data_IF_150211504010
#
_entry.id   IF_150211504010
#
_cell.length_a   1.000
_cell.length_b   1.000
_cell.length_c   1.000
_cell.angle_alpha   90.00
_cell.angle_beta   90.00
_cell.angle_gamma   90.00
#
_symmetry.space_group_name_H-M   'P 1'
#
loop_
_entity.id
_entity.type
_entity.pdbx_description
1 polymer ?
#
# COMPACT_ATOMS: atom_id res chain seq x y z
N UNK A 1 -23.54 1.82 11.93
CA UNK A 1 -23.58 2.78 12.86
C UNK A 1 -22.39 2.84 13.47
N UNK A 2 -21.74 4.09 13.12
CA UNK A 2 -20.17 4.35 12.99
C UNK A 2 -20.16 5.48 13.64
N UNK A 3 -20.75 6.45 14.60
CA UNK A 3 -20.38 8.03 14.49
C UNK A 3 -19.88 8.31 15.87
N UNK A 4 -19.43 7.86 17.29
CA UNK A 4 -19.25 8.40 18.38
C UNK A 4 -18.00 7.99 19.01
N UNK A 5 -17.16 6.32 18.16
CA UNK A 5 -16.10 6.35 18.27
C UNK A 5 -14.97 7.21 17.84
N UNK A 6 -14.99 6.94 16.63
CA UNK A 6 -14.77 7.86 15.81
C UNK A 6 -13.60 9.31 15.89
N UNK A 7 -14.89 10.02 16.58
CA UNK A 7 -14.47 11.08 16.57
C UNK A 7 -14.11 11.45 18.00
N UNK A 8 -13.65 10.70 19.12
CA UNK A 8 -12.63 10.70 20.17
C UNK A 8 -11.54 10.05 19.71
N UNK A 9 -11.23 9.04 19.21
CA UNK A 9 -10.31 8.77 18.67
C UNK A 9 -9.36 10.04 17.60
N UNK A 10 -9.70 10.82 16.58
CA UNK A 10 -9.46 11.49 16.37
C UNK A 10 -8.93 12.98 16.79
N UNK A 11 -10.09 12.93 17.63
CA UNK A 11 -9.80 13.89 18.86
C UNK A 11 -8.35 13.59 19.65
N UNK A 12 -8.19 12.48 20.09
CA UNK A 12 -7.07 11.94 20.93
C UNK A 12 -6.06 12.19 19.95
N UNK A 13 -5.89 11.90 18.93
CA UNK A 13 -4.53 11.02 17.67
C UNK A 13 -4.75 12.86 17.32
N UNK A 14 -5.08 14.05 16.98
CA UNK A 14 -5.04 14.93 16.52
C UNK A 14 -3.71 15.59 17.62
N UNK A 15 -4.19 15.74 19.04
CA UNK A 15 -4.01 15.99 20.45
C UNK A 15 -2.47 15.59 20.61
N UNK A 16 -2.12 13.78 20.65
CA UNK A 16 -0.81 13.11 19.99
C UNK A 16 0.03 13.85 19.21
N UNK A 17 -0.58 14.40 17.72
CA UNK A 17 0.24 14.92 16.86
C UNK A 17 0.85 15.99 17.08
N UNK A 18 0.03 17.07 17.95
CA UNK A 18 0.13 18.05 18.03
C UNK A 18 1.40 18.44 19.08
N UNK A 19 1.39 17.13 19.98
CA UNK A 19 1.90 17.41 21.50
C UNK A 19 3.66 16.45 20.28
N UNK A 20 3.70 16.08 19.61
CA UNK A 20 4.48 15.06 18.62
C UNK A 20 5.13 16.62 18.24
N UNK A 21 4.72 17.68 17.67
CA UNK A 21 4.98 18.54 16.94
C UNK A 21 4.77 18.33 15.26
N UNK A 22 4.10 17.39 14.81
CA UNK A 22 4.19 16.68 13.52
C UNK A 22 3.36 17.89 13.00
N UNK A 23 3.68 18.34 12.18
CA UNK A 23 2.60 19.24 11.04
C UNK A 23 1.72 18.27 9.90
N UNK A 24 2.64 17.31 9.51
CA UNK A 24 1.60 16.25 8.50
C UNK A 24 2.74 15.03 8.90
N UNK A 25 1.37 13.96 8.98
CA UNK A 25 2.13 12.48 8.93
C UNK A 25 1.74 11.75 8.08
N UNK A 26 2.59 11.28 7.21
CA UNK A 26 2.20 10.37 5.90
C UNK A 26 2.76 9.04 6.20
N UNK A 27 1.75 8.19 5.89
CA UNK A 27 2.37 6.84 5.95
C UNK A 27 2.92 5.75 4.68
N UNK A 28 3.67 5.21 4.41
CA UNK A 28 3.96 4.45 3.31
C UNK A 28 3.96 2.86 3.81
N UNK A 29 2.48 2.38 3.01
CA UNK A 29 2.31 0.67 2.99
C UNK A 29 2.84 0.51 1.65
N UNK A 30 3.87 -0.43 2.05
CA UNK A 30 4.19 -1.62 0.43
C UNK A 30 4.11 -2.84 1.12
N UNK A 31 4.32 -3.85 0.07
CA UNK A 31 3.92 -5.53 0.32
C UNK A 31 2.71 -5.76 0.83
N UNK A 32 1.72 -4.87 0.95
CA UNK A 32 0.08 -5.10 1.56
C UNK A 32 -0.02 -6.95 0.81
N UNK A 33 0.25 -6.92 -0.87
CA UNK A 33 -0.40 -8.47 -0.48
C UNK A 33 0.28 -9.04 -0.74
N UNK A 34 1.69 -9.48 0.02
CA UNK A 34 2.75 -10.40 0.66
C UNK A 34 1.67 -10.82 2.48
N UNK A 35 0.97 -9.84 2.91
CA UNK A 35 0.20 -10.64 3.83
C UNK A 35 -1.04 -11.85 3.27
N UNK A 36 -1.29 -12.49 4.56
CA UNK A 36 -2.27 -13.43 4.24
C UNK A 36 -3.48 -12.76 4.54
N UNK A 37 -4.46 -13.73 3.39
CA UNK A 37 -5.58 -12.52 2.74
C UNK A 37 -6.38 -11.82 3.73
N UNK A 38 -6.67 -12.12 4.86
CA UNK A 38 -7.57 -11.71 6.32
C UNK A 38 -6.82 -10.40 6.99
N UNK A 39 -5.54 -10.49 7.47
CA UNK A 39 -4.26 -9.57 7.45
C UNK A 39 -4.65 -8.59 6.19
N UNK A 40 -4.40 -8.72 5.11
CA UNK A 40 -4.37 -7.72 4.74
C UNK A 40 -5.49 -6.83 4.60
N UNK A 41 -6.93 -7.36 4.52
CA UNK A 41 -8.26 -6.99 4.74
C UNK A 41 -8.32 -6.15 5.77
N UNK A 42 -8.03 -7.01 7.23
CA UNK A 42 -8.01 -6.20 8.00
C UNK A 42 -7.10 -4.64 8.43
N UNK A 43 -5.90 -5.20 7.87
CA UNK A 43 -4.86 -4.09 7.65
C UNK A 43 -5.17 -2.25 7.08
N UNK A 44 -6.01 -2.74 6.10
CA UNK A 44 -6.36 -1.83 5.19
C UNK A 44 -7.88 -1.05 6.18
N UNK A 45 -8.23 -2.11 6.48
CA UNK A 45 -9.77 -1.52 7.36
C UNK A 45 -9.24 -0.59 8.35
N UNK A 46 -8.01 -1.25 9.25
CA UNK A 46 -7.64 0.08 10.31
C UNK A 46 -6.59 1.19 9.84
N UNK A 47 -6.55 1.16 8.46
CA UNK A 47 -5.51 1.99 8.41
C UNK A 47 -6.76 3.20 7.75
N UNK A 48 -8.25 2.65 7.25
CA UNK A 48 -9.43 3.67 6.99
C UNK A 48 -9.71 4.27 8.17
N UNK A 49 -9.53 3.80 8.90
CA UNK A 49 -9.85 4.48 10.27
C UNK A 49 -8.98 6.20 10.84
N UNK A 50 -7.47 5.46 10.32
CA UNK A 50 -6.67 6.54 10.56
C UNK A 50 -6.55 7.77 8.77
N UNK A 51 -7.12 7.48 8.16
CA UNK A 51 -7.33 8.18 7.25
C UNK A 51 -7.83 9.23 7.35
N UNK A 52 -9.06 9.55 8.01
CA UNK A 52 -9.83 10.49 8.34
C UNK A 52 -9.55 11.75 9.64
N UNK A 53 -8.29 11.47 10.03
CA UNK A 53 -8.03 12.75 10.96
C UNK A 53 -7.34 13.64 10.03
N UNK A 54 -6.91 14.84 10.88
CA UNK A 54 -6.50 15.84 10.01
C UNK A 54 -4.96 16.14 9.68
N UNK A 55 -4.26 16.05 8.75
CA UNK A 55 -2.81 16.35 8.40
C UNK A 55 -1.87 15.10 8.39
N UNK A 56 -2.95 13.77 7.95
CA UNK A 56 -2.48 12.24 7.75
C UNK A 56 -2.76 12.01 6.17
N UNK A 57 -2.05 11.61 5.50
CA UNK A 57 -2.01 11.19 4.41
C UNK A 57 -1.28 9.40 4.22
N UNK A 58 -2.08 8.51 3.34
CA UNK A 58 -1.53 7.28 3.68
C UNK A 58 -1.50 6.74 2.04
N UNK A 59 -0.44 6.46 1.70
CA UNK A 59 0.10 6.08 0.15
C UNK A 59 -0.11 4.38 0.17
N UNK A 60 -0.63 3.54 -0.18
CA UNK A 60 -0.90 1.88 -0.39
C UNK A 60 -0.22 1.30 -2.10
N UNK A 61 0.83 0.89 -1.39
CA UNK A 61 1.18 0.23 -2.94
C UNK A 61 0.30 -1.77 -2.82
N UNK A 62 0.10 -1.92 -3.53
CA UNK A 62 -0.17 -3.25 -3.35
C UNK A 62 -0.95 -3.87 -4.86
N UNK A 63 -0.72 -5.15 -5.10
CA UNK A 63 -1.12 -5.70 -6.68
C UNK A 63 -2.79 -5.97 -5.88
N UNK A 64 -3.20 -5.96 -7.35
CA UNK A 64 -4.64 -5.29 -7.16
C UNK A 64 -5.54 -6.38 -7.12
N UNK A 65 -5.09 -7.75 -7.95
CA UNK A 65 -5.53 -8.98 -8.41
C UNK A 65 -5.07 -9.70 -6.98
N UNK A 66 -4.53 -9.82 -5.90
CA UNK A 66 -3.97 -10.10 -5.05
C UNK A 66 -5.43 -9.45 -3.63
N UNK A 67 -4.99 -8.51 -3.62
CA UNK A 67 -6.52 -7.56 -3.22
C UNK A 67 -7.45 -8.63 -3.20
N UNK A 68 -8.09 -8.32 -4.89
CA UNK A 68 -9.49 -9.46 -5.25
C UNK A 68 -9.22 -10.60 -4.79
N UNK A 69 -8.20 -11.44 -4.60
CA UNK A 69 -8.06 -12.73 -4.10
C UNK A 69 -8.27 -12.62 -2.73
N UNK A 70 -7.88 -11.88 -1.55
CA UNK A 70 -7.86 -11.42 -0.38
C UNK A 70 -9.25 -10.97 -0.45
N UNK A 71 -10.67 -10.33 -1.19
CA UNK A 71 -11.47 -10.14 -0.48
C UNK A 71 -12.50 -11.29 -0.57
N UNK A 72 -12.30 -11.98 -1.79
CA UNK A 72 -13.24 -13.57 -2.07
C UNK A 72 -12.99 -14.64 -1.13
N UNK A 73 -11.01 -14.27 -0.06
CA UNK A 73 -11.66 -15.60 0.58
C UNK A 73 -11.55 -14.66 2.03
N UNK A 74 -11.91 -13.23 2.26
CA UNK A 74 -12.60 -13.34 3.60
C UNK A 74 -13.75 -13.64 3.61
N UNK A 75 -14.38 -13.19 2.01
CA UNK A 75 -16.21 -13.22 2.33
C UNK A 75 -16.21 -14.52 0.90
N UNK A 76 -16.35 -15.36 1.65
CA UNK A 76 -16.92 -16.42 1.31
C UNK A 76 -18.41 -16.69 0.47
N UNK A 77 -19.19 -16.19 1.04
CA UNK A 77 -20.48 -16.03 0.76
C UNK A 77 -21.01 -15.03 -0.61
N UNK A 78 -20.01 -14.26 -1.09
CA UNK A 78 -20.23 -13.44 -1.80
C UNK A 78 -20.44 -14.43 -3.01
N UNK A 79 -21.79 -13.62 -3.79
CA UNK A 79 -22.19 -14.05 -5.27
C UNK A 79 -21.07 -14.51 -6.09
N UNK A 80 -20.63 -15.20 -7.27
CA UNK A 80 -19.61 -15.06 -8.04
C UNK A 80 -20.75 -14.13 -9.28
N UNK A 81 -19.95 -12.88 -8.94
CA UNK A 81 -20.85 -11.45 -9.69
C UNK A 81 -20.14 -11.77 -10.96
N UNK A 82 -20.41 -12.64 -12.16
CA UNK A 82 -20.16 -12.60 -13.72
C UNK A 82 -19.95 -11.21 -14.17
N UNK A 83 -19.87 -9.82 -13.55
CA UNK A 83 -20.12 -9.00 -14.22
C UNK A 83 -18.61 -8.40 -14.95
N UNK A 84 -18.81 -7.01 -15.19
CA UNK A 84 -17.63 -6.68 -15.66
C UNK A 84 -16.78 -5.58 -14.58
N UNK A 85 -17.20 -5.62 -13.49
CA UNK A 85 -17.00 -4.91 -12.19
C UNK A 85 -17.26 -5.67 -11.27
N UNK A 86 -15.67 -6.43 -10.90
CA UNK A 86 -15.98 -7.06 -9.52
C UNK A 86 -15.65 -6.57 -8.73
N UNK A 87 -16.97 -7.32 -7.69
CA UNK A 87 -17.18 -6.97 -6.22
C UNK A 87 -16.00 -6.20 -5.33
N UNK A 88 -14.77 -6.78 -5.51
CA UNK A 88 -13.86 -6.48 -5.03
C UNK A 88 -13.40 -5.26 -5.34
N UNK A 89 -13.17 -4.60 -6.53
CA UNK A 89 -12.91 -3.24 -7.11
C UNK A 89 -14.05 -2.06 -6.39
N UNK A 90 -14.99 -2.64 -6.33
CA UNK A 90 -16.28 -1.74 -5.22
C UNK A 90 -15.88 -1.78 -3.64
N UNK A 91 -14.91 -2.98 -3.15
CA UNK A 91 -14.69 -3.09 -2.03
C UNK A 91 -13.27 -1.74 -1.83
N UNK A 92 -12.58 -2.14 -2.64
CA UNK A 92 -11.23 -1.36 -3.40
C UNK A 92 -11.57 0.59 -3.12
N UNK A 93 -12.91 0.93 -4.04
CA UNK A 93 -13.17 2.12 -4.19
C UNK A 93 -13.83 2.88 -3.01
N UNK A 94 -14.09 2.01 -2.09
CA UNK A 94 -14.39 2.52 -0.57
C UNK A 94 -13.48 2.95 0.57
N UNK A 95 -12.33 1.80 0.18
CA UNK A 95 -11.08 2.31 1.26
C UNK A 95 -10.33 3.38 0.39
N UNK A 96 -9.85 3.19 -1.28
CA UNK A 96 -9.06 3.94 -1.73
C UNK A 96 -9.99 5.41 -2.38
N UNK A 97 -8.93 6.35 -1.86
CA UNK A 97 -9.98 7.58 -2.17
C UNK A 97 -9.25 8.32 -3.77
N UNK A 98 -8.09 7.67 -4.14
CA UNK A 98 -6.90 8.10 -5.20
C UNK A 98 -6.62 6.68 -5.86
N UNK A 99 -7.23 5.58 -6.65
CA UNK A 99 -6.14 4.66 -7.23
C UNK A 99 -5.32 5.37 -8.43
N UNK A 100 -4.34 4.77 -8.00
CA UNK A 100 -3.21 4.99 -9.02
C UNK A 100 -2.75 3.36 -9.88
N UNK A 101 -2.58 3.25 -10.95
CA UNK A 101 -2.54 2.35 -11.85
C UNK A 101 -0.83 2.22 -12.44
N UNK A 102 0.25 1.59 -12.00
CA UNK A 102 1.47 1.85 -12.08
C UNK A 102 1.33 1.38 -13.87
N UNK A 103 2.12 2.19 -14.92
CA UNK A 103 2.27 1.51 -16.66
C UNK A 103 2.90 0.68 -16.18
N UNK A 104 2.70 -0.36 -17.01
CA UNK A 104 4.04 -1.28 -17.50
C UNK A 104 5.37 -0.61 -18.48
N UNK A 105 6.04 -1.01 -18.10
CA UNK A 105 7.52 -0.48 -18.41
C UNK A 105 7.41 -1.00 -20.19
N UNK A 106 7.62 0.04 -21.07
CA UNK A 106 7.41 -0.61 -22.22
C UNK A 106 9.06 -1.16 -22.86
N UNK A 107 8.99 -2.11 -23.52
CA UNK A 107 10.20 -2.67 -24.16
C UNK A 107 11.30 -2.12 -24.18
N UNK A 108 11.34 -0.80 -24.46
CA UNK A 108 12.82 0.16 -24.47
C UNK A 108 13.04 1.04 -23.35
N UNK A 109 12.16 1.03 -22.00
CA UNK A 109 12.42 1.34 -21.14
C UNK A 109 12.96 0.33 -20.10
N UNK A 110 11.92 -0.95 -20.42
CA UNK A 110 13.04 -1.92 -19.84
C UNK A 110 14.58 -2.33 -19.90
N UNK A 111 14.64 -2.03 -21.39
CA UNK A 111 15.89 -2.83 -22.00
C UNK A 111 16.90 -1.32 -20.73
N UNK A 112 16.51 -0.22 -21.09
CA UNK A 112 17.31 1.17 -20.41
C UNK A 112 17.29 0.74 -19.01
N UNK A 113 16.20 1.01 -18.21
CA UNK A 113 16.58 0.21 -16.85
C UNK A 113 17.14 -0.73 -16.49
N UNK A 114 17.00 -2.07 -17.11
CA UNK A 114 18.19 -3.33 -16.73
C UNK A 114 19.41 -2.85 -17.37
N UNK A 115 20.05 -2.08 -18.29
CA UNK A 115 21.11 -1.40 -18.81
C UNK A 115 21.54 -0.44 -17.28
N UNK A 116 20.81 -0.07 -16.80
CA UNK A 116 21.26 1.01 -16.63
C UNK A 116 21.67 0.54 -14.55
N UNK A 117 20.71 -1.07 -14.22
CA UNK A 117 20.94 -1.62 -13.42
C UNK A 117 22.16 -2.51 -13.27
N UNK A 118 22.73 -2.87 -14.41
CA UNK A 118 23.75 -3.86 -14.80
C UNK A 118 24.75 -3.28 -14.95
N UNK A 119 24.92 -1.65 -15.37
CA UNK A 119 25.56 -0.79 -15.16
C UNK A 119 26.06 -0.20 -14.13
N UNK A 120 25.66 0.20 -12.87
CA UNK A 120 25.85 0.39 -11.78
C UNK A 120 27.16 0.21 -11.11
N UNK A 121 28.71 0.69 -11.34
CA UNK A 121 30.21 0.46 -10.74
C UNK A 121 30.09 -0.22 -9.93
N UNK A 122 30.71 -1.87 -9.74
CA UNK A 122 31.11 -1.98 -8.82
C UNK A 122 32.45 -1.66 -8.35
N UNK A 123 32.23 -0.65 -7.25
CA UNK A 123 33.42 -0.39 -5.94
C UNK A 123 33.12 -0.96 -5.21
N UNK A 124 33.11 -2.08 -5.04
CA UNK A 124 33.65 -2.98 -3.65
C UNK A 124 34.09 -4.03 -4.11
N UNK A 125 35.43 -3.85 -4.60
CA UNK A 125 36.68 -5.59 -4.56
C UNK A 125 37.79 -5.34 -4.01
N UNK A 126 38.18 -4.22 -2.54
CA UNK A 126 38.84 -4.40 -2.18
C UNK A 126 40.44 -5.18 -2.10
N UNK A 127 41.27 -4.71 -2.62
CA UNK A 127 42.80 -5.16 -2.20
C UNK A 127 43.41 -6.41 -1.67
N UNK A 128 43.37 -7.97 -2.28
CA UNK A 128 44.27 -8.58 -1.80
C UNK A 128 45.05 -9.42 -3.30
N UNK A 129 46.14 -9.02 -4.25
CA UNK A 129 47.35 -9.82 -3.75
C UNK A 129 48.49 -9.36 -4.24
N UNK A 130 49.19 -8.86 -4.07
CA UNK A 130 50.27 -8.47 -3.77
C UNK A 130 51.35 -9.57 -3.85
N UNK A 131 52.41 -9.82 -4.82
CA UNK A 131 53.86 -10.37 -4.93
C UNK A 131 53.52 -12.52 -4.79
N UNK A 132 53.59 -12.44 -6.36
CA UNK A 132 55.12 -13.13 -6.58
C UNK A 132 54.79 -13.97 -7.52
#
# INVERSE_FOLDING_TARGET
MFPRRSTQFRKAFDDLLDKAGVEQLVGLIDDLDRCLPDTAIETLEDVRLFVFTSRTAFVVAADEAMIEYAVRKHFPDLPDTTGPQTYARNYLEKLIQVPFRIPSLGDTETRIYVTLSSSAPNSARTTQRSTL
#
